data_IF_756706981051
#
_entry.id   IF_756706981051
#
_cell.length_a   1.000
_cell.length_b   1.000
_cell.length_c   1.000
_cell.angle_alpha   90.00
_cell.angle_beta   90.00
_cell.angle_gamma   90.00
#
_symmetry.space_group_name_H-M   'P 1'
#
loop_
_entity.id
_entity.type
_entity.pdbx_description
1 polymer ?
#
# COMPACT_ATOMS: atom_id res chain seq x y z
N UNK A 1 -26.09 -1.33 -36.85
CA UNK A 1 -25.17 -1.78 -37.22
C UNK A 1 -24.61 -2.78 -35.12
N UNK A 2 -24.86 -4.07 -35.68
CA UNK A 2 -24.94 -4.69 -34.41
C UNK A 2 -23.24 -4.59 -33.95
N UNK A 3 -22.95 -4.68 -32.59
CA UNK A 3 -21.79 -4.61 -31.75
C UNK A 3 -21.99 -6.14 -31.45
N UNK A 4 -21.30 -7.32 -32.32
CA UNK A 4 -20.99 -8.38 -31.81
C UNK A 4 -18.96 -8.28 -30.77
N UNK A 5 -19.90 -8.29 -29.97
CA UNK A 5 -19.19 -8.97 -28.57
C UNK A 5 -17.83 -9.80 -29.21
N UNK A 6 -16.36 -9.28 -28.65
CA UNK A 6 -15.46 -10.63 -28.52
C UNK A 6 -15.35 -10.77 -27.35
N UNK A 7 -16.38 -11.83 -26.67
CA UNK A 7 -16.11 -12.42 -25.68
C UNK A 7 -15.19 -13.37 -25.67
N UNK A 8 -13.92 -12.73 -25.39
CA UNK A 8 -12.70 -13.24 -24.75
C UNK A 8 -13.50 -14.42 -23.38
N UNK A 9 -13.21 -15.55 -23.42
CA UNK A 9 -13.65 -15.55 -21.83
C UNK A 9 -12.76 -14.86 -20.90
N UNK A 10 -13.17 -14.12 -19.63
CA UNK A 10 -12.27 -13.57 -18.79
C UNK A 10 -11.33 -14.76 -18.16
N UNK A 11 -10.08 -14.69 -18.15
CA UNK A 11 -9.35 -16.04 -17.40
C UNK A 11 -10.25 -15.57 -16.14
N UNK A 12 -10.59 -16.58 -15.49
CA UNK A 12 -11.33 -16.36 -13.78
C UNK A 12 -10.43 -17.47 -13.40
N UNK A 13 -9.78 -17.36 -12.65
CA UNK A 13 -8.92 -18.88 -11.64
C UNK A 13 -9.71 -18.78 -10.36
N UNK A 14 -9.48 -19.92 -10.72
CA UNK A 14 -10.50 -20.31 -8.72
C UNK A 14 -9.43 -19.80 -7.65
N UNK A 15 -10.30 -20.21 -6.08
CA UNK A 15 -9.45 -19.77 -4.74
C UNK A 15 -7.60 -19.73 -4.98
N UNK A 16 -7.58 -21.28 -5.26
CA UNK A 16 -6.34 -21.86 -5.00
C UNK A 16 -5.26 -21.24 -6.33
N UNK A 17 -5.41 -21.23 -7.52
CA UNK A 17 -4.84 -20.53 -8.58
C UNK A 17 -4.62 -18.48 -8.32
N UNK A 18 -6.17 -18.08 -7.69
CA UNK A 18 -5.71 -16.70 -7.40
C UNK A 18 -5.17 -16.13 -6.49
N UNK A 19 -5.24 -17.05 -5.45
CA UNK A 19 -4.59 -16.36 -3.75
C UNK A 19 -3.40 -17.65 -3.29
N UNK A 20 -3.29 -18.55 -3.83
CA UNK A 20 -2.50 -19.62 -3.12
C UNK A 20 -1.30 -20.22 -3.81
N UNK A 21 -1.55 -20.17 -5.61
CA UNK A 21 -0.68 -21.00 -6.16
C UNK A 21 0.36 -19.89 -5.94
N UNK A 22 1.71 -20.31 -6.24
CA UNK A 22 2.84 -19.63 -6.28
C UNK A 22 3.84 -20.72 -6.64
N UNK A 23 4.99 -20.55 -7.86
CA UNK A 23 5.89 -21.15 -8.86
C UNK A 23 6.73 -20.17 -9.24
N UNK A 24 7.68 -20.89 -9.46
CA UNK A 24 9.19 -19.95 -10.07
C UNK A 24 8.74 -19.87 -11.31
N UNK A 25 7.73 -19.81 -11.90
CA UNK A 25 6.73 -18.79 -13.15
C UNK A 25 5.84 -18.29 -13.00
N UNK A 26 5.10 -18.12 -11.21
CA UNK A 26 4.30 -17.39 -11.19
C UNK A 26 4.69 -17.06 -9.95
N UNK A 27 5.48 -15.90 -9.76
CA UNK A 27 5.66 -15.71 -7.91
C UNK A 27 5.01 -14.96 -7.17
N UNK A 28 3.66 -14.29 -8.01
CA UNK A 28 2.96 -13.76 -6.97
C UNK A 28 1.71 -14.71 -7.31
N UNK A 29 0.57 -14.73 -6.54
CA UNK A 29 -0.43 -15.65 -6.60
C UNK A 29 -1.39 -15.27 -7.68
N UNK A 30 -2.23 -15.66 -8.80
CA UNK A 30 -3.06 -14.87 -9.80
C UNK A 30 -2.01 -13.84 -10.88
N UNK A 31 -1.07 -14.37 -10.92
CA UNK A 31 -0.34 -13.04 -12.26
C UNK A 31 -0.87 -13.79 -13.61
N UNK A 32 -1.52 -14.97 -13.79
CA UNK A 32 -1.84 -15.52 -15.13
C UNK A 32 -3.47 -14.97 -15.51
N UNK A 33 -4.18 -14.55 -13.91
CA UNK A 33 -5.36 -14.59 -13.89
C UNK A 33 -6.03 -12.86 -14.00
N UNK A 34 -7.14 -12.92 -14.88
CA UNK A 34 -7.60 -11.70 -15.39
C UNK A 34 -8.61 -11.10 -14.08
N UNK A 35 -9.03 -12.19 -13.08
CA UNK A 35 -10.12 -11.90 -12.33
C UNK A 35 -9.85 -13.43 -11.57
N UNK A 36 -10.77 -13.16 -10.03
CA UNK A 36 -10.89 -14.30 -9.42
C UNK A 36 -11.77 -13.87 -8.24
N UNK A 37 -11.56 -14.90 -6.87
CA UNK A 37 -12.90 -14.69 -5.68
C UNK A 37 -12.14 -13.59 -4.88
N UNK A 38 -13.33 -12.70 -4.30
CA UNK A 38 -12.49 -11.59 -3.65
C UNK A 38 -12.89 -11.91 -2.29
N UNK A 39 -11.71 -11.79 -1.39
CA UNK A 39 -11.63 -12.01 -0.18
C UNK A 39 -11.48 -10.27 0.70
N UNK A 40 -12.17 -10.67 2.12
CA UNK A 40 -12.86 -9.16 2.46
C UNK A 40 -11.78 -9.14 4.01
N UNK A 41 -11.49 -8.01 3.86
CA UNK A 41 -10.27 -7.94 5.40
C UNK A 41 -11.03 -7.23 6.16
N UNK A 42 -11.31 -7.57 7.32
CA UNK A 42 -11.92 -6.44 8.45
C UNK A 42 -10.86 -5.63 8.69
N UNK A 43 -11.88 -4.23 9.12
CA UNK A 43 -10.92 -3.31 9.20
C UNK A 43 -11.82 -2.88 11.24
N UNK A 44 -10.95 -2.04 11.44
CA UNK A 44 -10.56 -1.57 13.15
C UNK A 44 -10.45 -0.07 13.02
N UNK A 45 -11.35 0.88 13.46
CA UNK A 45 -10.86 2.24 12.93
C UNK A 45 -10.83 3.26 14.41
N UNK A 46 -9.43 3.41 14.49
CA UNK A 46 -9.72 3.91 15.49
C UNK A 46 -9.76 6.08 15.77
N UNK A 47 -10.80 6.12 16.74
CA UNK A 47 -11.05 7.71 15.97
C UNK A 47 -10.59 8.05 17.35
N UNK A 48 -9.69 9.21 17.80
CA UNK A 48 -9.81 10.16 18.77
C UNK A 48 -9.94 11.24 18.65
N UNK A 49 -10.10 11.67 19.81
CA UNK A 49 -10.74 13.52 20.13
C UNK A 49 -9.87 14.24 19.38
N UNK A 50 -9.92 15.17 19.07
CA UNK A 50 -9.53 16.61 18.62
C UNK A 50 -8.41 16.73 20.17
N UNK A 51 -7.54 17.64 19.50
CA UNK A 51 -6.69 18.46 20.65
C UNK A 51 -7.38 19.21 21.60
N UNK A 52 -8.42 19.51 21.63
CA UNK A 52 -9.56 20.43 22.61
C UNK A 52 -10.01 19.71 23.39
N UNK A 53 -10.35 18.24 22.77
CA UNK A 53 -11.32 17.37 23.31
C UNK A 53 -12.71 17.30 23.18
N UNK A 54 -13.08 18.05 22.60
CA UNK A 54 -14.32 18.10 22.18
C UNK A 54 -15.23 17.89 20.87
N UNK A 55 -14.60 17.47 19.94
CA UNK A 55 -15.13 16.94 18.80
C UNK A 55 -13.73 15.70 18.39
N UNK A 56 -14.85 14.87 17.45
CA UNK A 56 -14.70 13.53 17.41
C UNK A 56 -13.78 13.96 16.09
N UNK A 57 -12.72 13.44 15.56
CA UNK A 57 -11.71 13.80 14.46
C UNK A 57 -12.27 13.13 12.77
N UNK A 58 -13.11 12.62 12.72
CA UNK A 58 -14.25 11.81 11.84
C UNK A 58 -15.49 11.64 12.37
N UNK A 59 -16.34 11.17 11.48
CA UNK A 59 -17.85 10.67 11.45
C UNK A 59 -17.67 9.36 10.79
N UNK A 60 -18.75 8.94 11.42
CA UNK A 60 -19.34 7.74 10.29
C UNK A 60 -19.33 7.61 9.11
N UNK A 61 -20.10 8.47 8.32
CA UNK A 61 -20.51 9.07 6.58
C UNK A 61 -19.39 9.21 6.41
N UNK A 62 -18.14 9.52 6.95
CA UNK A 62 -16.79 10.44 6.38
C UNK A 62 -15.85 8.84 6.04
N UNK A 63 -16.38 7.99 7.27
CA UNK A 63 -15.50 6.93 7.33
C UNK A 63 -15.85 5.70 6.29
N UNK A 64 -16.96 5.29 6.01
CA UNK A 64 -17.75 5.07 4.97
C UNK A 64 -17.56 5.37 3.63
N UNK A 65 -17.48 6.65 3.50
CA UNK A 65 -16.72 7.21 2.05
C UNK A 65 -14.88 6.85 1.89
N UNK A 66 -14.77 6.79 2.75
CA UNK A 66 -13.26 6.93 2.86
C UNK A 66 -13.11 5.02 2.46
N UNK A 67 -13.87 4.10 3.00
CA UNK A 67 -13.66 2.74 2.50
C UNK A 67 -14.17 2.87 1.56
N UNK A 68 -15.09 3.06 0.62
CA UNK A 68 -15.65 3.18 -0.48
C UNK A 68 -14.67 3.53 -1.38
N UNK A 69 -13.69 4.43 -1.25
CA UNK A 69 -12.47 4.94 -1.96
C UNK A 69 -11.31 4.13 -2.32
N UNK A 70 -11.04 3.41 -0.51
CA UNK A 70 -10.21 2.52 -0.43
C UNK A 70 -10.54 0.82 -1.79
N UNK A 71 -12.03 1.00 -1.12
CA UNK A 71 -12.32 -0.58 -2.30
C UNK A 71 -12.47 0.16 -3.83
N UNK A 72 -12.28 1.54 -4.03
CA UNK A 72 -12.33 1.65 -5.59
C UNK A 72 -10.89 1.10 -5.70
N UNK A 73 -9.67 1.19 -4.90
CA UNK A 73 -8.49 0.81 -6.05
C UNK A 73 -8.09 -0.84 -5.63
N UNK A 74 -8.87 -1.41 -4.60
CA UNK A 74 -8.28 -2.75 -4.11
C UNK A 74 -9.30 -4.00 -4.99
N UNK A 75 -10.47 -3.68 -4.90
CA UNK A 75 -11.29 -4.35 -5.18
C UNK A 75 -11.15 -5.14 -6.76
N UNK A 76 -10.69 -4.33 -7.67
CA UNK A 76 -10.62 -4.86 -9.19
C UNK A 76 -9.15 -6.26 -8.81
N UNK A 77 -8.80 -5.67 -7.70
CA UNK A 77 -7.56 -7.30 -7.64
C UNK A 77 -8.42 -8.52 -6.36
N UNK A 78 -9.71 -8.41 -6.58
CA UNK A 78 -10.08 -9.42 -5.68
C UNK A 78 -10.21 -8.88 -3.84
N UNK A 79 -9.41 -7.89 -3.80
CA UNK A 79 -8.80 -7.14 -2.23
C UNK A 79 -10.44 -6.71 -1.93
N UNK A 80 -11.10 -6.73 -0.49
CA UNK A 80 -12.08 -5.89 -0.66
C UNK A 80 -11.78 -5.31 1.33
N UNK A 81 -12.04 -3.99 1.40
CA UNK A 81 -12.31 -3.50 2.95
C UNK A 81 -13.38 -3.62 3.46
N UNK A 82 -13.64 -4.02 4.73
CA UNK A 82 -14.98 -3.89 5.60
C UNK A 82 -15.00 -3.35 6.43
N UNK A 83 -15.59 -2.44 7.26
CA UNK A 83 -15.74 -1.86 8.56
C UNK A 83 -16.25 -3.34 9.75
N UNK A 84 -15.25 -3.51 10.53
CA UNK A 84 -15.61 -4.35 11.63
C UNK A 84 -16.09 -3.53 12.77
N UNK A 85 -15.02 -2.55 13.11
CA UNK A 85 -15.81 -1.62 14.65
C UNK A 85 -14.89 -0.32 14.33
N UNK A 86 -15.64 0.71 14.74
CA UNK A 86 -15.21 1.90 15.81
C UNK A 86 -15.04 1.90 16.44
N UNK A 87 -13.64 2.01 17.13
CA UNK A 87 -13.46 2.27 18.51
C UNK A 87 -13.20 3.97 18.88
N UNK A 88 -13.60 4.40 19.30
CA UNK A 88 -14.07 5.87 19.87
C UNK A 88 -12.85 6.37 21.20
N UNK A 89 -11.96 6.65 20.85
CA UNK A 89 -10.94 7.21 22.13
C UNK A 89 -11.41 8.19 22.42
N UNK A 90 -11.73 8.28 23.87
CA UNK A 90 -11.89 9.55 24.51
C UNK A 90 -11.08 10.42 25.13
N UNK A 91 -10.04 10.57 24.05
CA UNK A 91 -8.65 11.09 24.82
C UNK A 91 -8.04 11.55 23.76
N UNK A 92 -7.12 13.13 23.59
CA UNK A 92 -6.95 13.41 22.23
C UNK A 92 -5.66 12.61 21.62
N UNK A 93 -5.29 12.32 20.69
CA UNK A 93 -4.48 11.61 19.87
C UNK A 93 -3.17 12.24 20.67
N UNK A 94 -2.32 11.38 20.99
CA UNK A 94 -0.91 11.68 21.61
C UNK A 94 0.11 12.51 20.98
N UNK A 95 0.78 13.60 21.78
CA UNK A 95 1.63 14.19 21.44
C UNK A 95 3.12 13.34 21.15
N UNK A 96 3.24 12.72 19.97
CA UNK A 96 4.61 11.99 19.68
C UNK A 96 6.06 12.94 19.46
N UNK A 97 6.71 12.81 20.14
CA UNK A 97 8.57 13.21 20.25
C UNK A 97 8.76 13.13 18.69
N UNK A 98 8.83 14.32 18.30
CA UNK A 98 9.03 14.19 17.12
C UNK A 98 10.51 13.01 16.57
N UNK A 99 10.23 11.79 15.89
CA UNK A 99 10.61 10.88 15.67
C UNK A 99 10.24 10.48 14.25
N UNK A 100 10.87 10.50 13.64
CA UNK A 100 10.38 9.98 11.48
C UNK A 100 9.58 8.83 12.18
N UNK A 101 8.56 8.63 11.49
CA UNK A 101 8.04 7.23 10.61
C UNK A 101 8.25 6.23 10.85
N UNK A 102 8.88 5.91 11.81
CA UNK A 102 9.15 3.97 11.82
C UNK A 102 9.07 3.81 13.39
N UNK A 103 8.68 4.34 14.49
CA UNK A 103 9.02 3.69 15.54
C UNK A 103 7.49 4.43 16.57
N UNK A 104 6.72 4.89 16.74
CA UNK A 104 5.52 4.51 17.17
C UNK A 104 5.00 3.38 17.26
N UNK A 105 5.26 2.93 18.58
CA UNK A 105 4.51 1.70 19.29
C UNK A 105 3.28 1.69 19.51
N UNK A 106 2.71 0.30 19.08
CA UNK A 106 1.33 0.45 19.94
C UNK A 106 0.93 0.92 21.41
N UNK A 107 2.31 0.70 22.38
CA UNK A 107 2.01 1.30 23.73
C UNK A 107 2.10 2.96 23.85
N UNK A 108 2.35 3.30 22.63
CA UNK A 108 2.64 4.83 22.87
C UNK A 108 1.16 5.82 22.24
N UNK A 109 0.08 4.61 22.07
CA UNK A 109 -1.18 5.31 21.35
C UNK A 109 -1.93 5.16 22.78
N UNK A 110 -2.01 5.00 23.81
CA UNK A 110 -2.90 4.96 25.10
C UNK A 110 -3.66 3.92 25.09
N UNK A 111 -3.98 3.78 26.48
CA UNK A 111 -4.87 2.47 26.87
C UNK A 111 -6.31 2.29 25.87
N UNK A 112 -6.83 3.19 25.30
CA UNK A 112 -8.18 2.78 24.76
C UNK A 112 -7.87 2.51 23.48
N UNK A 113 -6.47 2.91 22.57
CA UNK A 113 -6.01 1.69 21.70
C UNK A 113 -5.49 0.30 21.69
N UNK A 114 -5.14 0.26 22.60
CA UNK A 114 -4.26 -1.28 23.58
C UNK A 114 -4.98 -1.91 23.70
N UNK A 115 -6.78 -1.57 24.73
CA UNK A 115 -7.88 -2.13 24.28
C UNK A 115 -8.41 -2.66 23.27
N UNK A 116 -8.94 -1.90 22.76
CA UNK A 116 -8.95 -1.96 21.26
C UNK A 116 -8.51 -2.45 20.07
N UNK A 117 -6.96 -3.02 20.17
CA UNK A 117 -6.76 -3.45 19.13
C UNK A 117 -7.08 -4.49 18.63
N UNK A 118 -6.94 -5.17 17.73
CA UNK A 118 -7.41 -6.22 16.94
C UNK A 118 -6.22 -6.71 16.13
N UNK A 119 -5.72 -7.76 16.69
CA UNK A 119 -4.39 -8.62 15.67
C UNK A 119 -5.07 -9.25 14.42
N UNK A 120 -6.37 -9.26 14.37
CA UNK A 120 -6.60 -10.31 13.05
C UNK A 120 -7.45 -9.06 12.36
N UNK A 121 -7.38 -7.96 12.47
CA UNK A 121 -7.79 -6.71 11.61
C UNK A 121 -6.94 -5.86 11.18
N UNK A 122 -7.18 -5.34 9.73
CA UNK A 122 -6.79 -3.78 9.46
C UNK A 122 -6.66 -3.38 10.54
N UNK A 123 -6.01 -2.39 11.15
CA UNK A 123 -5.95 -1.51 12.55
C UNK A 123 -5.28 0.30 12.03
N UNK A 124 -6.84 0.94 11.54
CA UNK A 124 -5.85 2.50 11.52
C UNK A 124 -6.36 3.16 12.32
N UNK A 125 -5.45 4.13 12.69
CA UNK A 125 -5.75 5.26 13.34
C UNK A 125 -6.03 6.77 12.98
N UNK A 126 -6.77 7.48 13.49
CA UNK A 126 -7.39 8.78 12.73
C UNK A 126 -6.52 9.99 13.46
N UNK A 127 -5.51 10.18 12.99
CA UNK A 127 -5.14 11.50 13.60
C UNK A 127 -5.35 12.97 12.77
N UNK A 128 -4.97 13.96 13.59
CA UNK A 128 -5.43 15.33 13.62
C UNK A 128 -4.10 16.18 12.78
N UNK A 129 -3.18 16.03 13.76
CA UNK A 129 -2.20 16.59 13.15
C UNK A 129 -0.86 15.71 12.59
N UNK A 130 0.38 16.36 12.45
CA UNK A 130 1.69 15.31 12.41
C UNK A 130 1.57 15.22 10.92
N UNK A 131 3.10 14.97 10.50
CA UNK A 131 3.72 15.02 9.23
C UNK A 131 3.49 14.29 7.74
N UNK A 132 2.41 12.85 8.48
CA UNK A 132 1.89 12.45 6.99
C UNK A 132 1.05 11.14 7.63
N UNK A 133 0.50 10.05 6.67
CA UNK A 133 -0.29 9.38 6.63
C UNK A 133 1.09 8.52 6.95
N UNK A 134 1.30 7.04 7.49
CA UNK A 134 2.03 5.94 7.51
C UNK A 134 1.68 5.00 7.90
N UNK A 135 1.95 3.41 7.14
CA UNK A 135 1.96 1.80 7.20
C UNK A 135 2.94 1.23 7.71
N UNK A 136 3.04 0.59 8.55
CA UNK A 136 3.73 -0.31 8.73
C UNK A 136 3.74 -1.60 8.16
N UNK A 137 5.24 -2.06 7.54
CA UNK A 137 5.14 -3.44 6.64
C UNK A 137 4.93 -4.50 7.18
N UNK A 138 3.73 -5.56 6.10
CA UNK A 138 3.81 -7.11 6.82
C UNK A 138 5.07 -8.17 7.79
N UNK A 139 6.07 -7.44 7.55
CA UNK A 139 7.01 -7.70 8.46
C UNK A 139 7.60 -7.18 9.55
N UNK A 140 7.04 -6.16 9.87
CA UNK A 140 7.13 -6.01 11.44
C UNK A 140 6.12 -6.08 12.42
N UNK A 141 6.84 -6.23 13.65
CA UNK A 141 6.33 -7.09 14.66
C UNK A 141 5.25 -6.54 15.17
N UNK A 142 4.10 -7.10 15.90
CA UNK A 142 2.85 -6.78 16.55
C UNK A 142 3.00 -4.92 17.62
N UNK A 143 3.82 -4.83 17.88
CA UNK A 143 4.33 -3.93 18.42
C UNK A 143 4.06 -2.32 17.50
N UNK A 144 4.17 -2.40 16.19
CA UNK A 144 3.75 -1.57 15.01
C UNK A 144 3.06 -1.96 14.20
N UNK A 145 2.21 -2.80 14.02
CA UNK A 145 1.32 -3.48 13.03
C UNK A 145 0.01 -2.49 12.91
N UNK A 146 0.40 -1.76 12.55
CA UNK A 146 -0.99 -0.70 12.21
C UNK A 146 -0.55 0.57 11.07
N UNK A 147 -1.94 0.96 10.42
CA UNK A 147 -1.79 2.22 9.78
C UNK A 147 -1.88 3.36 10.40
N UNK A 148 -1.83 4.96 10.68
CA UNK A 148 -2.13 6.36 10.35
C UNK A 148 -2.34 6.40 9.36
N UNK A 149 -3.63 7.63 9.19
CA UNK A 149 -4.23 8.62 8.68
C UNK A 149 -4.75 9.66 8.98
N UNK A 150 -4.45 10.53 8.15
CA UNK A 150 -5.41 11.95 8.96
C UNK A 150 -6.86 11.71 8.37
N UNK A 151 -7.30 12.41 9.22
CA UNK A 151 -9.17 12.50 9.33
C UNK A 151 -9.49 13.18 8.70
N UNK A 152 -8.84 14.49 7.88
CA UNK A 152 -9.13 15.52 7.23
C UNK A 152 -9.44 15.03 6.05
N UNK A 153 -8.25 14.04 5.53
CA UNK A 153 -8.15 13.21 4.24
C UNK A 153 -8.60 11.73 3.73
N UNK A 154 -9.60 11.37 4.74
CA UNK A 154 -9.27 10.06 4.67
C UNK A 154 -10.39 9.71 3.73
N UNK A 155 -11.80 10.45 3.27
CA UNK A 155 -12.48 10.53 2.89
C UNK A 155 -12.51 11.28 1.09
N UNK A 156 -11.32 11.66 0.95
CA UNK A 156 -11.02 12.63 0.15
C UNK A 156 -10.12 12.46 -0.96
N UNK A 157 -8.80 11.65 -0.72
CA UNK A 157 -8.06 10.83 -1.22
C UNK A 157 -7.44 9.87 -0.96
N UNK A 158 -6.68 9.55 -2.37
CA UNK A 158 -6.24 8.30 -1.63
C UNK A 158 -4.70 7.97 -1.08
N UNK A 159 -4.66 9.07 -0.25
CA UNK A 159 -3.51 8.31 1.03
C UNK A 159 -3.96 7.44 1.64
N UNK A 160 -5.37 6.89 2.21
CA UNK A 160 -5.69 5.95 2.89
C UNK A 160 -5.22 4.29 2.20
N UNK A 161 -5.31 4.74 1.17
CA UNK A 161 -5.02 3.57 0.08
C UNK A 161 -4.03 3.51 0.31
N UNK A 162 -3.05 4.72 -0.24
CA UNK A 162 -1.36 4.40 -0.29
C UNK A 162 -0.72 3.66 0.70
N UNK A 163 -0.92 4.01 2.19
CA UNK A 163 -0.45 3.53 3.34
C UNK A 163 -1.25 2.42 3.48
N UNK A 164 -2.05 1.52 3.04
CA UNK A 164 -3.09 0.14 2.79
C UNK A 164 -1.87 -0.36 2.01
N UNK A 165 -1.34 -0.12 0.84
CA UNK A 165 -0.30 -0.65 -0.15
C UNK A 165 0.61 -0.79 0.79
N UNK A 166 1.47 -0.39 1.54
CA UNK A 166 2.56 0.12 2.60
C UNK A 166 2.17 -1.21 3.20
N UNK A 167 0.95 -1.57 4.52
CA UNK A 167 0.34 -2.41 4.98
C UNK A 167 -0.05 -4.11 4.41
N UNK A 168 0.37 -3.48 3.13
CA UNK A 168 0.04 -4.81 1.90
C UNK A 168 1.26 -5.25 1.51
N UNK A 169 2.67 -5.06 1.93
CA UNK A 169 3.69 -4.97 1.39
C UNK A 169 4.09 -4.45 -0.02
N UNK A 170 3.44 -2.75 -0.30
CA UNK A 170 3.69 -2.50 -1.52
C UNK A 170 5.07 -1.42 -1.48
N UNK A 171 5.79 -1.69 -1.88
CA UNK A 171 6.83 -0.14 -1.23
C UNK A 171 6.39 1.05 -2.09
N UNK A 172 7.09 2.41 -2.32
CA UNK A 172 6.92 3.45 -3.08
C UNK A 172 7.75 2.66 -4.52
N UNK A 173 7.66 3.43 -5.11
CA UNK A 173 7.78 3.13 -6.60
C UNK A 173 9.17 3.70 -7.25
N UNK A 174 10.16 4.32 -5.83
CA UNK A 174 11.17 5.23 -5.77
C UNK A 174 11.99 4.55 -4.74
N UNK A 175 11.63 3.13 -3.89
CA UNK A 175 12.35 2.72 -2.77
C UNK A 175 13.58 2.78 -2.63
N UNK A 176 13.86 1.77 -4.01
CA UNK A 176 15.52 1.21 -4.02
C UNK A 176 15.72 1.89 -5.04
N UNK A 177 15.93 2.99 -5.07
CA UNK A 177 16.27 3.32 -6.70
C UNK A 177 18.01 3.51 -7.04
N UNK A 178 18.74 3.66 -6.10
CA UNK A 178 20.05 3.96 -5.82
C UNK A 178 21.04 3.39 -6.80
N UNK A 179 20.43 2.33 -7.41
CA UNK A 179 21.54 2.10 -8.78
C UNK A 179 20.30 1.19 -9.61
N UNK A 180 20.37 1.59 -11.27
CA UNK A 180 19.34 0.90 -11.85
C UNK A 180 20.00 -0.44 -12.65
N UNK A 181 21.34 -0.24 -12.54
CA UNK A 181 22.01 -1.37 -13.10
C UNK A 181 22.91 -2.38 -12.31
N UNK A 182 22.74 -2.17 -10.78
CA UNK A 182 23.48 -2.69 -10.16
C UNK A 182 22.44 -3.83 -9.31
N UNK A 183 22.93 -5.00 -8.98
CA UNK A 183 22.15 -6.18 -8.40
C UNK A 183 22.41 -5.82 -6.74
N UNK A 184 22.71 -4.65 -6.36
CA UNK A 184 22.82 -4.53 -5.00
C UNK A 184 20.86 -3.79 -4.32
N UNK A 185 20.13 -3.77 -5.35
CA UNK A 185 18.73 -3.80 -4.54
C UNK A 185 18.18 -5.19 -4.19
N UNK A 186 19.14 -6.17 -5.04
CA UNK A 186 18.58 -7.92 -4.75
C UNK A 186 18.40 -8.09 -3.36
N UNK A 187 19.92 -7.96 -2.73
CA UNK A 187 20.39 -8.11 -1.85
C UNK A 187 18.99 -7.63 -0.54
N UNK A 188 18.46 -6.59 -0.44
CA UNK A 188 17.42 -5.79 0.14
C UNK A 188 16.01 -6.29 -0.47
N UNK A 189 15.78 -7.34 -1.09
CA UNK A 189 14.62 -7.55 -2.01
C UNK A 189 14.86 -9.51 -0.58
N UNK A 190 15.96 -9.24 -0.36
CA UNK A 190 15.78 -10.94 0.93
C UNK A 190 15.25 -10.39 2.80
N UNK A 191 15.23 -9.15 2.85
CA UNK A 191 14.87 -8.65 3.93
C UNK A 191 13.05 -9.85 4.33
N UNK A 192 12.45 -9.50 3.05
CA UNK A 192 11.04 -10.00 3.46
C UNK A 192 10.40 -10.95 2.30
N UNK A 193 11.40 -11.80 1.46
CA UNK A 193 11.32 -12.52 0.74
C UNK A 193 11.56 -14.52 1.62
N UNK A 194 12.09 -13.96 2.87
CA UNK A 194 13.31 -15.18 3.53
C UNK A 194 12.01 -16.45 3.31
N UNK A 195 10.73 -16.57 2.98
CA UNK A 195 10.21 -17.97 3.22
C UNK A 195 9.62 -18.73 1.46
N UNK A 196 9.58 -17.71 0.69
CA UNK A 196 8.83 -17.71 -0.55
C UNK A 196 10.05 -17.91 -2.31
N UNK A 197 10.10 -16.52 -2.25
CA UNK A 197 10.83 -16.01 -3.86
C UNK A 197 11.29 -15.07 -3.74
N UNK A 198 12.50 -15.48 -4.77
CA UNK A 198 13.13 -13.99 -5.10
C UNK A 198 12.80 -13.43 -6.28
N UNK A 199 12.79 -12.12 -6.26
CA UNK A 199 12.24 -11.37 -7.69
C UNK A 199 13.29 -11.73 -8.88
N UNK A 200 12.81 -11.84 -10.13
CA UNK A 200 13.33 -12.59 -11.02
C UNK A 200 14.27 -11.52 -11.29
N UNK A 201 15.38 -12.34 -11.88
CA UNK A 201 16.92 -11.27 -11.93
C UNK A 201 16.99 -9.70 -12.53
N UNK A 202 15.66 -8.76 -12.36
CA UNK A 202 15.76 -7.78 -13.48
C UNK A 202 14.79 -6.65 -12.77
N UNK A 203 13.58 -7.05 -11.55
CA UNK A 203 12.38 -6.59 -11.40
C UNK A 203 12.82 -5.61 -10.24
N UNK A 204 14.23 -6.09 -9.47
CA UNK A 204 14.56 -5.04 -8.41
C UNK A 204 15.36 -4.13 -8.78
N UNK A 205 15.07 -3.92 -10.39
CA UNK A 205 15.52 -2.89 -11.02
C UNK A 205 14.68 -1.69 -11.25
N UNK A 206 13.78 -1.82 -10.99
CA UNK A 206 12.50 -1.09 -10.60
C UNK A 206 12.23 -0.27 -9.72
N UNK A 207 13.14 -0.76 -8.39
CA UNK A 207 12.75 0.16 -7.21
C UNK A 207 11.92 -0.48 -5.99
N UNK A 208 11.04 -1.10 -6.51
CA UNK A 208 9.88 -1.33 -5.73
C UNK A 208 9.85 -3.15 -6.27
N UNK A 209 10.82 -3.84 -6.63
CA UNK A 209 10.54 -5.13 -7.22
C UNK A 209 9.62 -5.67 -7.78
N UNK A 210 8.99 -4.79 -8.56
CA UNK A 210 7.76 -5.01 -9.15
C UNK A 210 8.20 -5.08 -11.04
N UNK A 211 7.69 -5.84 -11.27
CA UNK A 211 8.40 -5.78 -12.80
C UNK A 211 7.46 -5.02 -13.88
N UNK A 212 6.28 -5.15 -13.24
CA UNK A 212 4.89 -4.23 -14.30
C UNK A 212 5.31 -2.07 -14.11
N UNK A 213 5.73 -1.98 -12.96
CA UNK A 213 6.34 -1.01 -12.58
C UNK A 213 7.32 -0.41 -13.47
N UNK A 214 7.66 1.07 -14.06
CA UNK A 214 8.46 1.89 -14.73
C UNK A 214 9.46 1.93 -13.52
N UNK A 215 10.92 2.20 -13.89
CA UNK A 215 11.61 2.51 -12.80
C UNK A 215 11.83 4.07 -12.71
N UNK A 216 11.55 4.19 -11.31
CA UNK A 216 11.30 5.71 -11.12
C UNK A 216 12.73 6.15 -9.77
N UNK A 217 13.02 7.33 -10.01
CA UNK A 217 14.25 7.56 -9.28
C UNK A 217 13.73 8.48 -8.35
N UNK A 218 12.39 9.55 -8.25
CA UNK A 218 11.82 10.48 -8.05
C UNK A 218 12.35 11.47 -8.14
N UNK A 219 13.25 12.19 -6.62
CA UNK A 219 13.81 13.43 -6.73
C UNK A 219 15.20 13.33 -7.26
N UNK A 220 15.86 12.03 -6.86
CA UNK A 220 17.68 11.64 -7.08
C UNK A 220 17.82 11.23 -8.61
N UNK A 221 17.32 11.50 -9.47
CA UNK A 221 17.11 11.09 -10.95
C UNK A 221 18.56 11.81 -11.28
N UNK A 222 19.12 13.01 -11.14
CA UNK A 222 20.27 13.68 -11.67
C UNK A 222 21.75 13.24 -11.10
N UNK A 223 21.59 12.59 -9.68
CA UNK A 223 22.35 11.54 -8.81
C UNK A 223 22.44 10.14 -9.64
N UNK A 224 21.21 9.17 -9.49
CA UNK A 224 21.26 8.21 -10.25
C UNK A 224 21.69 8.16 -11.63
N UNK A 225 20.63 8.66 -12.54
CA UNK A 225 20.93 8.41 -14.12
C UNK A 225 21.87 9.55 -14.59
N UNK A 226 21.84 10.68 -14.16
CA UNK A 226 22.88 11.97 -14.85
C UNK A 226 21.61 12.57 -15.69
N UNK A 227 20.72 12.27 -15.27
CA UNK A 227 19.81 13.46 -16.23
C UNK A 227 18.19 14.22 -14.98
N UNK A 228 17.99 15.18 -15.47
CA UNK A 228 16.97 15.55 -14.99
C UNK A 228 15.20 14.50 -15.08
N UNK A 229 14.68 14.52 -14.12
CA UNK A 229 13.08 14.28 -14.20
C UNK A 229 12.62 14.83 -15.26
N UNK A 230 12.20 14.32 -16.01
CA UNK A 230 11.17 14.94 -17.13
C UNK A 230 9.93 15.41 -16.87
N UNK A 231 9.67 14.72 -15.87
CA UNK A 231 7.81 14.95 -15.40
C UNK A 231 7.40 16.22 -14.77
N UNK A 232 7.93 17.40 -14.03
CA UNK A 232 8.62 18.08 -12.70
C UNK A 232 9.01 19.33 -13.02
N UNK A 233 9.27 19.52 -13.94
CA UNK A 233 9.57 21.33 -14.14
C UNK A 233 8.88 22.28 -13.26
N UNK A 234 7.65 21.85 -13.19
CA UNK A 234 6.83 22.95 -12.13
C UNK A 234 6.36 22.48 -11.42
N UNK A 235 6.48 21.21 -10.79
CA UNK A 235 6.31 20.70 -9.41
C UNK A 235 7.66 20.59 -8.46
N UNK A 236 8.95 21.29 -8.74
CA UNK A 236 9.93 21.37 -7.95
C UNK A 236 10.26 22.63 -7.14
N UNK A 237 9.08 23.32 -5.91
CA UNK A 237 8.77 24.46 -5.73
C UNK A 237 9.97 25.15 -4.92
N UNK A 238 11.04 24.82 -5.11
CA UNK A 238 12.15 25.10 -4.32
C UNK A 238 13.88 24.33 -4.55
N UNK A 239 13.90 24.20 -5.85
CA UNK A 239 15.00 24.03 -6.27
C UNK A 239 15.21 24.66 -7.70
N UNK A 240 16.96 25.04 -7.88
CA UNK A 240 17.80 25.67 -8.94
C UNK A 240 17.38 25.12 -10.27
N UNK A 241 18.01 25.77 -11.63
CA UNK A 241 17.58 25.31 -12.48
C UNK A 241 18.82 24.07 -12.32
N UNK A 242 17.91 22.78 -13.12
CA UNK A 242 19.46 21.77 -13.09
C UNK A 242 20.65 21.85 -14.64
N UNK A 243 21.43 21.86 -14.29
CA UNK A 243 22.22 21.71 -15.65
C UNK A 243 22.12 20.80 -16.19
N UNK A 244 21.61 19.22 -15.75
CA UNK A 244 21.59 18.21 -16.17
C UNK A 244 20.87 18.32 -17.83
N UNK A 245 20.74 17.54 -18.51
CA UNK A 245 19.36 17.31 -19.77
C UNK A 245 18.38 16.64 -19.35
N UNK A 246 17.34 17.06 -19.91
CA UNK A 246 15.29 16.28 -19.48
C UNK A 246 15.75 14.65 -19.63
N UNK A 247 15.69 13.52 -18.84
CA UNK A 247 15.61 12.23 -19.13
C UNK A 247 15.22 12.32 -20.79
N UNK A 248 14.97 10.79 -21.22
CA UNK A 248 14.17 10.69 -22.34
C UNK A 248 13.12 9.58 -21.54
N UNK A 249 11.65 9.28 -21.93
CA UNK A 249 10.67 8.46 -21.53
C UNK A 249 11.17 6.96 -21.68
N UNK A 250 12.24 6.69 -22.35
CA UNK A 250 13.12 5.25 -21.45
C UNK A 250 13.88 5.53 -20.91
N UNK A 251 14.74 6.72 -20.20
CA UNK A 251 15.33 6.93 -19.35
C UNK A 251 14.31 6.80 -17.82
N UNK A 252 13.25 7.34 -17.55
CA UNK A 252 12.42 7.47 -16.84
C UNK A 252 10.93 8.46 -17.22
N UNK A 253 10.17 6.99 -16.75
CA UNK A 253 8.13 7.50 -17.41
C UNK A 253 8.11 6.85 -16.23
N UNK A 254 7.96 7.20 -14.80
CA UNK A 254 7.17 6.90 -13.79
C UNK A 254 5.94 6.91 -14.10
N UNK A 255 4.84 6.10 -13.37
CA UNK A 255 3.56 6.34 -13.73
C UNK A 255 3.08 7.56 -12.61
N UNK A 256 1.87 8.64 -13.40
CA UNK A 256 1.68 9.45 -12.34
C UNK A 256 -0.05 9.18 -11.91
N UNK A 257 -0.42 7.71 -12.06
CA UNK A 257 -1.74 7.29 -11.37
C UNK A 257 -1.05 6.33 -10.52
N UNK A 258 -0.40 5.94 -10.50
CA UNK A 258 0.45 4.82 -9.39
C UNK A 258 0.46 5.09 -8.11
N UNK A 259 -0.58 4.14 -7.33
CA UNK A 259 -1.17 4.66 -6.06
C UNK A 259 0.38 4.71 -5.05
N UNK A 260 1.71 3.81 -5.53
CA UNK A 260 2.94 4.06 -4.82
C UNK A 260 3.90 5.05 -5.35
N UNK A 261 3.08 5.61 -6.18
CA UNK A 261 4.12 6.94 -6.53
C UNK A 261 4.30 8.38 -5.35
N UNK A 262 4.95 8.80 -5.98
CA UNK A 262 5.04 10.07 -5.00
C UNK A 262 4.43 11.32 -6.22
N UNK A 263 3.94 10.35 -7.49
CA UNK A 263 3.64 11.72 -8.50
C UNK A 263 2.24 11.80 -8.65
N UNK A 264 1.72 12.88 -9.51
CA UNK A 264 0.38 12.84 -9.67
C UNK A 264 -1.19 12.33 -9.12
N UNK A 265 -2.14 11.74 -9.24
CA UNK A 265 -3.40 11.93 -8.55
C UNK A 265 -3.34 10.27 -7.82
N UNK A 266 -2.83 9.26 -8.01
CA UNK A 266 -1.83 7.93 -7.55
C UNK A 266 -3.54 7.27 -6.99
N UNK A 267 -4.79 7.01 -8.35
CA UNK A 267 -5.49 6.64 -7.75
C UNK A 267 -5.72 5.05 -8.16
N UNK A 268 -4.55 4.17 -8.72
CA UNK A 268 -4.81 2.71 -9.38
C UNK A 268 -3.42 2.20 -8.71
N UNK A 269 -3.23 1.12 -8.39
CA UNK A 269 -2.22 0.11 -8.75
C UNK A 269 -1.82 -0.58 -9.59
N UNK A 270 -0.81 -1.39 -10.11
CA UNK A 270 -0.82 -2.59 -11.50
C UNK A 270 -1.37 -3.88 -10.75
N UNK A 271 -1.75 -5.10 -12.41
CA UNK A 271 -2.15 -5.46 -11.86
C UNK A 271 -0.73 -6.48 -10.67
N UNK A 272 0.73 -6.56 -11.06
CA UNK A 272 1.38 -7.28 -10.30
C UNK A 272 1.51 -6.43 -9.45
N UNK A 273 1.63 -5.60 -8.72
CA UNK A 273 0.86 -4.77 -6.95
C UNK A 273 0.16 -5.60 -6.59
N UNK A 274 -0.99 -5.73 -7.28
CA UNK A 274 -2.19 -6.44 -6.76
C UNK A 274 -2.10 -7.83 -6.12
N UNK A 275 -1.46 -8.73 -7.15
CA UNK A 275 -0.86 -9.66 -7.22
C UNK A 275 0.01 -10.17 -5.46
N UNK A 276 1.04 -9.04 -5.65
CA UNK A 276 2.00 -9.23 -4.69
C UNK A 276 1.14 -8.42 -3.26
N UNK A 277 0.17 -8.13 -3.55
CA UNK A 277 -0.92 -7.65 -2.22
C UNK A 277 -1.43 -9.02 -1.52
N UNK A 278 -2.02 -9.77 -2.81
CA UNK A 278 -2.96 -10.92 -2.21
C UNK A 278 -1.45 -12.09 -1.56
N UNK A 279 -0.44 -12.06 -2.12
CA UNK A 279 0.84 -12.56 -1.34
C UNK A 279 0.72 -12.10 0.10
N UNK A 280 0.75 -11.34 0.01
CA UNK A 280 1.10 -10.78 1.47
C UNK A 280 -0.44 -11.03 2.63
N UNK A 281 -1.65 -10.66 2.20
CA UNK A 281 -2.63 -11.39 2.72
C UNK A 281 -2.91 -12.82 3.25
N UNK A 282 -2.09 -13.60 1.95
CA UNK A 282 -2.00 -15.07 2.45
C UNK A 282 -1.32 -15.57 3.50
N UNK A 283 0.26 -15.02 3.00
CA UNK A 283 1.28 -15.19 3.86
C UNK A 283 0.85 -14.70 5.74
N UNK A 284 0.12 -13.50 5.45
CA UNK A 284 0.17 -13.19 6.80
C UNK A 284 -1.25 -13.52 7.01
N UNK A 285 -2.09 -14.36 6.52
CA UNK A 285 -3.34 -15.38 7.38
C UNK A 285 -2.93 -16.68 7.40
N UNK A 286 -1.68 -17.44 7.18
CA UNK A 286 -1.20 -19.03 7.26
C UNK A 286 0.18 -18.64 8.18
N UNK A 287 0.94 -17.38 8.37
CA UNK A 287 1.72 -17.45 9.92
C UNK A 287 1.60 -15.97 10.20
N UNK A 288 1.52 -16.94 11.72
CA UNK A 288 1.99 -16.04 12.43
C UNK A 288 2.92 -15.27 12.82
N UNK A 289 3.16 -13.84 12.05
CA UNK A 289 4.36 -13.63 12.23
C UNK A 289 4.28 -12.78 12.91
N UNK A 290 5.16 -12.41 13.96
CA UNK A 290 5.67 -12.07 15.07
C UNK A 290 4.55 -11.05 16.23
N UNK A 291 3.46 -12.04 16.08
CA UNK A 291 1.83 -11.88 16.52
C UNK A 291 1.18 -11.54 16.07
N UNK A 292 1.13 -11.33 14.75
CA UNK A 292 0.17 -10.81 14.13
C UNK A 292 -0.97 -11.93 13.05
N UNK A 293 -1.83 -12.00 13.04
CA UNK A 293 -2.58 -12.92 12.26
C UNK A 293 -3.75 -12.02 11.56
N UNK A 294 -3.45 -11.88 10.22
CA UNK A 294 -4.61 -10.91 9.49
C UNK A 294 -5.21 -12.19 8.97
N UNK A 295 -6.84 -11.93 9.39
CA UNK A 295 -8.12 -13.04 9.21
C UNK A 295 -8.55 -12.39 7.85
N UNK A 296 -9.21 -13.23 7.35
CA UNK A 296 -10.26 -13.07 6.13
C UNK A 296 -11.44 -13.75 6.15
N UNK A 297 -12.78 -12.92 5.11
CA UNK A 297 -13.41 -13.98 4.65
C UNK A 297 -13.26 -13.92 3.30
N UNK A 298 -13.93 -15.01 2.80
CA UNK A 298 -14.34 -15.80 1.36
C UNK A 298 -15.97 -14.58 1.20
N UNK A 299 -16.24 -13.57 0.13
CA UNK A 299 -17.54 -13.58 -0.57
C UNK A 299 -18.31 -14.55 -0.84
N UNK A 300 -19.35 -14.92 -0.36
CA UNK A 300 -19.84 -16.08 -0.71
C UNK A 300 -20.86 -15.36 -2.20
N UNK A 301 -20.08 -15.66 -3.24
CA UNK A 301 -21.21 -15.13 -4.19
C UNK A 301 -22.38 -16.03 -4.67
N UNK A 302 -23.18 -15.74 -4.05
CA UNK A 302 -24.73 -16.79 -4.30
C UNK A 302 -25.27 -16.34 -5.63
N UNK A 303 -24.79 -17.92 -6.30
CA UNK A 303 -24.89 -18.06 -7.96
C UNK A 303 -26.72 -18.51 -7.89
#
# INVERSE_FOLDING_TARGET
LNWNEHNYPINYCDSQEYWVDISEDTPYPGLDCESGPVRQLSMTIFVYRDNDGVEWLINETSIDTGIELINSVYSPYGIAFVLDEIIWVDEAYPELEDGFGDQISLSELGDGFIEGYNQSNVNIVMQSTGWGAYSMFPWYTREYYFSTVRASTFATSYVPSHELGHFLGLYHTHQFHDDPNSDSDLAQAFTWTQDWITPTEQCYRTGDFICSTPYDCYIWCEEVINCTANAYESDRPDQEPSEFANCTLEQHNPSRTNLMSRYGDRSEISFDQGARARYFIQYMSENKREGNLLQYSEMEIDY
#
